data_IF_232339658836
#
_entry.id   IF_232339658836
#
_cell.length_a   1.000
_cell.length_b   1.000
_cell.length_c   1.000
_cell.angle_alpha   90.00
_cell.angle_beta   90.00
_cell.angle_gamma   90.00
#
_symmetry.space_group_name_H-M   'P 1'
#
loop_
_entity.id
_entity.type
_entity.pdbx_description
1 polymer ?
#
# COMPACT_ATOMS: atom_id res chain seq x y z
N UNK A 1 32.98 -0.05 20.20
CA UNK A 1 31.54 0.92 19.41
C UNK A 1 30.91 -0.59 19.76
N UNK A 2 29.64 -0.01 20.26
CA UNK A 2 28.43 -0.98 20.10
C UNK A 2 28.05 -1.59 18.47
N UNK A 3 27.49 -2.80 18.20
CA UNK A 3 27.01 -2.70 17.00
C UNK A 3 25.65 -1.95 17.51
N UNK A 4 25.04 -0.68 16.65
CA UNK A 4 24.22 -0.41 16.57
C UNK A 4 23.41 -0.85 14.91
N UNK A 5 22.63 -1.42 15.45
CA UNK A 5 21.92 -1.42 14.08
C UNK A 5 20.66 -0.28 13.49
N UNK A 6 21.56 0.27 12.61
CA UNK A 6 21.20 1.16 11.55
C UNK A 6 20.27 0.56 10.62
N UNK A 7 18.87 1.67 10.46
CA UNK A 7 17.83 0.91 9.42
C UNK A 7 18.03 2.51 8.47
N UNK A 8 17.94 2.48 7.56
CA UNK A 8 17.64 3.30 6.78
C UNK A 8 16.42 3.82 6.06
N UNK A 9 15.48 4.69 6.03
CA UNK A 9 14.30 4.57 5.18
C UNK A 9 13.97 6.03 4.91
N UNK A 10 13.04 5.97 3.69
CA UNK A 10 12.59 7.32 3.01
C UNK A 10 11.31 7.50 3.59
N UNK A 11 10.76 8.85 3.60
CA UNK A 11 9.37 9.30 3.83
C UNK A 11 9.14 10.22 2.96
N UNK A 12 7.93 9.57 2.07
CA UNK A 12 6.99 10.13 1.07
C UNK A 12 5.60 10.74 1.39
N UNK A 13 4.98 11.57 0.44
CA UNK A 13 4.01 11.02 0.75
C UNK A 13 3.06 11.50 -0.69
N UNK A 14 1.95 11.29 -1.15
CA UNK A 14 1.41 11.24 -2.44
C UNK A 14 -0.46 11.64 -2.12
N UNK A 15 -0.20 12.79 -2.18
CA UNK A 15 -1.53 13.40 -2.51
C UNK A 15 -2.57 13.78 -0.68
N UNK A 16 -1.41 13.56 0.28
CA UNK A 16 -1.15 14.03 1.40
C UNK A 16 -1.00 12.81 1.99
N UNK A 17 -0.72 11.65 2.09
CA UNK A 17 -0.67 9.88 2.38
C UNK A 17 0.28 9.80 2.38
N UNK A 18 0.78 9.07 3.52
CA UNK A 18 2.60 8.81 4.01
C UNK A 18 2.97 7.68 3.35
N UNK A 19 3.90 7.45 3.27
CA UNK A 19 4.91 6.41 2.89
C UNK A 19 5.94 6.16 3.36
N UNK A 20 6.86 5.20 4.65
CA UNK A 20 7.67 4.80 5.02
C UNK A 20 7.96 3.81 3.93
N UNK A 21 9.49 3.86 3.27
CA UNK A 21 10.15 2.82 2.68
C UNK A 21 11.59 2.46 3.14
N UNK A 22 11.27 1.14 3.54
CA UNK A 22 12.22 0.21 4.41
C UNK A 22 13.13 -0.37 2.75
N UNK A 23 14.09 0.31 2.85
CA UNK A 23 15.05 -0.03 1.75
C UNK A 23 16.33 -0.77 1.86
N UNK A 24 16.39 -0.65 3.52
CA UNK A 24 17.76 -1.07 4.13
C UNK A 24 17.42 -2.29 5.46
N UNK A 25 18.55 -3.20 5.77
CA UNK A 25 18.36 -3.47 7.37
C UNK A 25 17.77 -4.74 7.30
N UNK A 26 17.24 -5.35 5.90
CA UNK A 26 16.67 -6.54 5.58
C UNK A 26 17.51 -7.57 5.30
N UNK A 27 17.65 -8.29 5.29
CA UNK A 27 18.70 -9.46 4.15
C UNK A 27 17.21 -10.99 3.63
N UNK A 28 16.86 -10.66 2.78
CA UNK A 28 16.04 -11.62 2.35
C UNK A 28 16.57 -13.03 2.21
N UNK A 29 16.07 -14.53 2.31
CA UNK A 29 16.35 -15.23 1.55
C UNK A 29 16.80 -15.55 0.05
N UNK A 30 18.04 -16.31 -0.52
CA UNK A 30 18.22 -16.37 -1.74
C UNK A 30 17.22 -17.18 -2.43
N UNK A 31 16.68 -16.96 -3.63
CA UNK A 31 15.75 -17.76 -4.51
C UNK A 31 14.21 -17.56 -3.87
N UNK A 32 14.21 -16.88 -2.85
CA UNK A 32 12.97 -16.68 -2.75
C UNK A 32 12.20 -16.10 -3.73
N UNK A 33 10.56 -16.08 -3.82
CA UNK A 33 9.77 -15.25 -4.04
C UNK A 33 8.90 -14.23 -3.62
N UNK A 34 8.39 -13.76 -3.87
CA UNK A 34 7.83 -12.12 -2.89
C UNK A 34 6.63 -12.88 -1.94
N UNK A 35 5.94 -13.52 -1.75
CA UNK A 35 5.32 -14.52 -0.80
C UNK A 35 6.61 -14.81 -0.48
N UNK A 36 7.55 -15.46 -0.47
CA UNK A 36 8.68 -16.25 0.49
C UNK A 36 8.92 -15.02 1.22
N UNK A 37 9.35 -13.76 0.79
CA UNK A 37 10.07 -12.81 1.06
C UNK A 37 9.00 -12.21 2.56
N UNK A 38 8.07 -12.48 2.03
CA UNK A 38 6.68 -11.90 3.45
C UNK A 38 6.76 -12.86 4.40
N UNK A 39 6.40 -14.15 4.01
CA UNK A 39 6.38 -14.92 5.40
C UNK A 39 7.62 -14.72 6.05
N UNK A 40 9.37 -14.65 5.25
CA UNK A 40 9.96 -14.66 6.08
C UNK A 40 10.47 -13.07 6.76
N UNK A 41 9.81 -11.69 6.63
CA UNK A 41 9.43 -10.55 7.24
C UNK A 41 8.47 -11.07 8.31
N UNK A 42 7.61 -11.57 8.23
CA UNK A 42 6.73 -11.40 9.17
C UNK A 42 6.92 -12.36 10.33
N UNK A 43 7.77 -13.67 10.08
CA UNK A 43 8.61 -14.33 10.59
C UNK A 43 9.46 -13.91 11.51
N UNK A 44 10.56 -12.95 11.07
CA UNK A 44 11.66 -13.07 11.53
C UNK A 44 12.20 -10.92 11.45
N UNK A 45 10.94 -10.24 10.77
CA UNK A 45 11.27 -8.65 11.01
C UNK A 45 9.81 -7.75 11.03
N UNK A 46 8.76 -8.71 11.77
CA UNK A 46 7.63 -8.10 12.06
C UNK A 46 7.43 -6.70 13.48
N UNK A 47 8.62 -6.71 13.99
CA UNK A 47 8.99 -6.09 14.59
C UNK A 47 9.60 -4.74 13.93
N UNK A 48 10.26 -4.73 13.16
CA UNK A 48 10.81 -3.62 12.25
C UNK A 48 9.28 -2.58 11.96
N UNK A 49 8.55 -3.62 10.91
CA UNK A 49 6.91 -3.16 10.92
C UNK A 49 6.49 -2.47 12.39
N UNK A 50 6.07 -2.82 13.25
CA UNK A 50 5.96 -2.63 14.78
C UNK A 50 6.62 -0.96 15.28
N UNK A 51 8.14 -0.81 15.13
CA UNK A 51 9.05 0.28 15.57
C UNK A 51 8.52 1.02 14.29
N UNK A 52 8.11 1.09 12.99
CA UNK A 52 8.62 2.08 12.07
C UNK A 52 6.99 2.76 12.07
N UNK A 53 5.85 1.97 12.16
CA UNK A 53 4.42 1.76 11.62
C UNK A 53 3.70 2.48 12.89
N UNK A 54 4.07 2.11 14.29
CA UNK A 54 3.41 2.44 15.40
C UNK A 54 4.05 3.76 16.19
N UNK A 55 3.57 4.18 17.25
CA UNK A 55 4.05 5.42 17.72
C UNK A 55 5.21 4.76 18.56
N UNK A 56 6.50 5.17 18.67
CA UNK A 56 6.74 7.01 18.92
C UNK A 56 6.87 7.09 17.83
N UNK A 57 7.68 6.33 16.31
CA UNK A 57 8.44 6.58 15.25
C UNK A 57 7.39 7.05 13.87
N UNK A 58 6.40 6.09 14.00
CA UNK A 58 4.84 6.18 13.11
C UNK A 58 3.82 6.54 13.80
N UNK A 59 2.51 6.53 13.34
CA UNK A 59 1.46 7.05 13.73
C UNK A 59 0.04 6.16 13.38
N UNK A 60 -1.06 6.43 13.46
CA UNK A 60 -1.93 5.24 13.49
C UNK A 60 -2.55 5.26 11.93
N UNK A 61 -2.16 6.43 11.45
CA UNK A 61 -2.16 6.58 9.50
C UNK A 61 -0.73 6.44 9.13
N UNK A 62 -0.02 5.28 9.53
CA UNK A 62 1.45 5.67 8.69
C UNK A 62 0.95 3.92 7.89
N UNK A 63 1.69 4.21 6.69
CA UNK A 63 1.55 3.63 5.70
C UNK A 63 3.17 3.28 5.48
N UNK A 64 3.64 1.97 5.16
CA UNK A 64 4.85 1.54 4.77
C UNK A 64 5.20 0.23 3.74
N UNK A 65 6.10 0.55 3.27
CA UNK A 65 6.49 -0.62 2.39
C UNK A 65 8.33 -1.25 2.47
N UNK A 66 8.23 -2.47 2.35
CA UNK A 66 9.67 -3.25 2.60
C UNK A 66 9.83 -3.46 1.43
N UNK A 67 10.84 -2.66 0.40
CA UNK A 67 11.48 -2.75 -0.69
C UNK A 67 12.55 -3.83 -0.75
N UNK A 68 11.96 -4.69 -1.48
CA UNK A 68 12.80 -6.16 -1.50
C UNK A 68 13.85 -6.10 -2.79
N UNK A 69 15.25 -6.69 -2.85
CA UNK A 69 15.29 -7.33 -4.32
C UNK A 69 14.61 -8.15 -5.02
N UNK A 70 14.52 -8.51 -6.39
CA UNK A 70 13.62 -8.85 -7.13
C UNK A 70 13.78 -10.39 -7.15
N UNK A 71 12.65 -11.19 -7.10
CA UNK A 71 12.72 -12.37 -7.51
C UNK A 71 13.36 -13.77 -8.82
N UNK A 72 13.47 -12.44 -10.10
CA UNK A 72 13.77 -12.82 -10.78
C UNK A 72 13.91 -11.93 -12.32
N UNK A 73 14.40 -11.96 -13.15
CA UNK A 73 14.79 -11.31 -14.16
C UNK A 73 14.06 -10.27 -15.14
N UNK A 74 12.54 -10.50 -14.16
CA UNK A 74 11.29 -10.19 -14.98
C UNK A 74 10.69 -9.03 -14.37
N UNK A 75 11.53 -8.65 -12.90
CA UNK A 75 10.89 -7.54 -11.87
C UNK A 75 12.27 -6.92 -11.96
N UNK A 76 12.01 -5.92 -11.21
CA UNK A 76 13.60 -4.56 -11.06
C UNK A 76 13.55 -4.34 -9.43
N UNK A 77 12.42 -4.67 -8.87
CA UNK A 77 12.08 -4.66 -7.37
C UNK A 77 10.67 -5.48 -6.59
N UNK A 78 10.91 -5.75 -5.65
CA UNK A 78 9.65 -6.23 -5.07
C UNK A 78 9.12 -5.66 -3.67
N UNK A 79 7.87 -5.38 -3.65
CA UNK A 79 6.87 -4.26 -2.57
C UNK A 79 6.41 -4.83 -1.76
N UNK A 80 6.42 -4.93 -0.35
CA UNK A 80 5.55 -5.46 0.77
C UNK A 80 4.92 -4.53 0.99
N UNK A 81 4.10 -4.66 1.29
CA UNK A 81 3.15 -2.98 2.20
C UNK A 81 2.69 -3.47 3.12
N UNK A 82 3.03 -2.89 3.95
CA UNK A 82 2.40 -2.95 5.42
C UNK A 82 1.33 -1.70 5.86
N UNK A 83 0.95 -1.60 7.03
CA UNK A 83 -0.02 -0.95 8.45
C UNK A 83 0.64 -1.42 9.69
N UNK A 84 0.18 -0.44 10.55
CA UNK A 84 0.02 -0.53 12.22
C UNK A 84 0.06 -1.74 12.42
N UNK A 85 -1.25 -2.53 11.84
CA UNK A 85 -2.11 -3.46 12.59
C UNK A 85 -1.32 -4.65 11.33
N UNK A 86 -1.45 -4.97 10.10
CA UNK A 86 -0.99 -5.74 8.73
C UNK A 86 -0.37 -5.66 8.38
N UNK A 87 0.08 -6.35 7.37
CA UNK A 87 0.26 -6.72 5.81
C UNK A 87 -0.49 -7.01 5.13
N UNK A 88 -0.57 -5.86 4.02
CA UNK A 88 -1.57 -6.08 2.28
C UNK A 88 -0.98 -5.90 1.08
N UNK A 89 -1.58 -6.31 0.29
CA UNK A 89 -1.55 -6.91 -1.13
C UNK A 89 -0.99 -5.84 -1.93
N UNK A 90 -1.40 -4.61 -2.14
CA UNK A 90 -0.78 -3.56 -3.19
C UNK A 90 -1.39 -1.94 -2.53
N UNK A 91 -0.27 -1.11 -2.96
CA UNK A 91 -1.01 0.13 -2.50
C UNK A 91 -0.91 1.41 -3.79
N UNK A 92 -1.59 1.94 -3.89
CA UNK A 92 -1.50 2.59 -5.37
C UNK A 92 -1.00 4.20 -4.96
N UNK A 93 -1.19 4.82 -3.61
CA UNK A 93 -0.38 6.08 -3.49
C UNK A 93 0.80 5.42 -3.12
N UNK A 94 0.93 4.81 -2.51
CA UNK A 94 2.48 3.98 -2.09
C UNK A 94 3.55 3.89 -3.20
N UNK A 95 2.77 3.56 -4.12
CA UNK A 95 3.58 2.51 -5.22
C UNK A 95 3.61 4.05 -5.91
N UNK A 96 3.43 5.39 -6.05
CA UNK A 96 3.87 6.22 -6.82
C UNK A 96 4.75 7.38 -6.02
N UNK A 97 4.32 7.51 -4.68
CA UNK A 97 5.54 7.81 -3.68
C UNK A 97 6.84 6.98 -3.85
N UNK A 98 7.18 5.57 -3.47
CA UNK A 98 7.96 4.48 -3.83
C UNK A 98 8.90 4.81 -5.63
N UNK A 99 8.34 4.70 -6.55
CA UNK A 99 8.83 4.91 -7.98
C UNK A 99 9.53 6.12 -8.02
N UNK A 100 8.48 7.12 -7.92
CA UNK A 100 9.22 8.62 -7.80
C UNK A 100 10.49 8.76 -6.87
N UNK A 101 10.42 8.17 -5.27
CA UNK A 101 11.44 8.38 -4.48
C UNK A 101 12.89 7.82 -5.54
N UNK A 102 12.62 6.13 -5.87
CA UNK A 102 13.63 5.15 -6.13
C UNK A 102 14.49 6.04 -7.32
N UNK A 103 13.76 6.53 -7.82
CA UNK A 103 14.07 7.23 -9.24
C UNK A 103 15.24 8.87 -8.54
N UNK A 104 14.52 9.32 -8.10
CA UNK A 104 14.80 11.13 -7.31
C UNK A 104 16.46 10.62 -6.44
N UNK A 105 16.58 9.50 -6.00
CA UNK A 105 17.44 8.96 -4.40
C UNK A 105 18.30 7.83 -5.90
N UNK A 106 18.16 7.81 -6.52
CA UNK A 106 19.19 6.62 -7.39
C UNK A 106 19.18 5.30 -7.18
N UNK A 107 18.09 4.70 -6.79
CA UNK A 107 17.99 3.58 -6.11
C UNK A 107 17.43 2.32 -7.55
N UNK A 108 16.53 3.30 -8.38
CA UNK A 108 16.37 3.15 -9.57
C UNK A 108 17.40 4.23 -10.59
N UNK A 109 18.27 3.85 -11.47
CA UNK A 109 18.71 4.57 -12.32
C UNK A 109 17.77 4.87 -13.45
N UNK A 110 17.65 6.80 -13.37
CA UNK A 110 16.92 7.43 -14.66
C UNK A 110 17.31 6.85 -16.15
N UNK A 111 16.43 5.78 -16.76
CA UNK A 111 16.73 5.96 -18.03
C UNK A 111 16.07 6.89 -19.33
N UNK A 112 16.46 7.85 -19.85
CA UNK A 112 16.17 8.90 -20.36
C UNK A 112 14.76 9.50 -19.96
N UNK A 113 14.16 9.92 -20.41
CA UNK A 113 12.90 11.09 -19.89
C UNK A 113 12.11 10.12 -19.16
N UNK A 114 11.69 9.15 -19.36
CA UNK A 114 10.84 8.18 -18.36
C UNK A 114 11.48 6.71 -18.48
N UNK A 115 11.30 6.70 -17.38
CA UNK A 115 12.14 5.49 -16.31
C UNK A 115 10.90 4.57 -16.05
N UNK A 116 11.28 3.32 -16.74
CA UNK A 116 10.10 2.16 -16.69
C UNK A 116 10.58 1.21 -15.15
N UNK A 117 9.54 1.03 -14.49
CA UNK A 117 10.39 0.01 -13.12
C UNK A 117 8.84 -0.80 -12.82
N UNK A 118 9.08 -2.39 -13.11
CA UNK A 118 8.53 -3.27 -13.27
C UNK A 118 8.51 -3.89 -11.70
N UNK A 119 7.59 -3.85 -10.84
CA UNK A 119 7.39 -4.27 -9.78
C UNK A 119 6.78 -5.93 -9.37
N UNK A 120 6.82 -6.62 -8.94
CA UNK A 120 6.19 -7.67 -8.00
C UNK A 120 5.65 -7.31 -6.82
N UNK A 121 4.52 -7.50 -6.62
CA UNK A 121 3.87 -7.17 -5.37
C UNK A 121 3.26 -8.23 -5.23
N UNK A 122 2.43 -8.74 -3.38
CA UNK A 122 1.65 -10.08 -3.26
C UNK A 122 0.39 -9.66 -3.80
N UNK A 123 0.25 -9.37 -4.50
CA UNK A 123 -1.22 -8.82 -5.48
C UNK A 123 -0.67 -9.56 -6.85
N UNK A 124 0.11 -9.17 -7.31
CA UNK A 124 0.95 -9.29 -8.78
C UNK A 124 1.89 -8.33 -9.21
N UNK A 125 2.08 -8.42 -10.24
CA UNK A 125 2.89 -7.64 -10.98
C UNK A 125 2.48 -6.49 -10.80
N UNK A 126 3.17 -4.89 -10.87
CA UNK A 126 2.92 -3.74 -11.25
C UNK A 126 3.81 -2.55 -11.92
N UNK A 127 3.24 -2.11 -12.79
CA UNK A 127 4.67 -1.46 -13.89
C UNK A 127 4.12 0.18 -13.40
N UNK A 128 5.40 0.70 -13.25
CA UNK A 128 5.08 2.33 -12.69
C UNK A 128 6.04 2.87 -13.97
N UNK A 129 5.88 3.80 -14.68
CA UNK A 129 6.81 5.08 -15.40
C UNK A 129 6.61 6.38 -14.72
N UNK A 130 7.82 6.90 -14.81
CA UNK A 130 8.70 7.64 -13.99
C UNK A 130 9.06 8.87 -15.00
N UNK A 131 8.24 10.26 -14.99
CA UNK A 131 8.97 11.45 -15.88
C UNK A 131 9.82 11.93 -14.80
N UNK A 132 10.91 12.35 -15.50
CA UNK A 132 11.90 12.84 -14.67
C UNK A 132 12.53 14.15 -16.39
N UNK A 133 12.89 15.21 -15.30
CA UNK A 133 13.49 16.48 -16.80
C UNK A 133 14.68 16.81 -15.98
N UNK A 134 15.63 16.48 -16.22
CA UNK A 134 16.83 17.26 -15.74
C UNK A 134 17.30 16.52 -14.58
N UNK A 135 17.58 17.31 -13.00
CA UNK A 135 17.49 16.61 -11.96
C UNK A 135 16.07 16.46 -11.11
N UNK A 136 14.90 16.85 -11.85
CA UNK A 136 13.57 16.91 -11.40
C UNK A 136 12.54 15.63 -11.90
N UNK A 137 12.38 14.72 -10.96
CA UNK A 137 11.09 13.93 -10.74
C UNK A 137 9.85 14.57 -10.83
N UNK A 138 9.03 14.42 -12.20
CA UNK A 138 7.84 15.27 -12.16
C UNK A 138 6.48 14.61 -11.80
N UNK A 139 6.54 13.53 -12.67
CA UNK A 139 4.95 12.36 -12.22
C UNK A 139 5.37 11.21 -12.44
N UNK A 140 4.17 10.36 -11.79
CA UNK A 140 4.56 8.76 -11.48
C UNK A 140 2.87 8.16 -12.44
N UNK A 141 3.16 7.21 -13.21
CA UNK A 141 1.80 7.03 -13.75
C UNK A 141 1.67 5.30 -13.09
N UNK A 142 0.84 3.99 -13.09
CA UNK A 142 1.24 2.75 -13.00
C UNK A 142 0.19 2.08 -13.13
N UNK A 143 0.82 0.95 -14.27
CA UNK A 143 -0.29 0.18 -14.33
C UNK A 143 -0.58 -1.17 -13.64
N UNK A 144 -1.64 -1.48 -12.56
CA UNK A 144 -1.68 -2.05 -11.38
C UNK A 144 -2.30 -3.50 -12.01
N UNK A 145 -2.80 -4.34 -11.03
CA UNK A 145 -3.25 -6.05 -11.21
C UNK A 145 -4.57 -5.60 -11.59
N UNK A 146 -5.30 -6.62 -12.54
CA UNK A 146 -6.45 -6.62 -13.07
C UNK A 146 -7.51 -6.51 -12.21
N UNK A 147 -8.48 -5.78 -12.15
CA UNK A 147 -9.34 -5.30 -11.27
C UNK A 147 -10.78 -6.06 -11.72
N UNK A 148 -11.58 -6.36 -10.84
CA UNK A 148 -13.27 -6.77 -11.20
C UNK A 148 -14.03 -6.39 -10.05
N UNK A 149 -15.18 -6.36 -10.14
CA UNK A 149 -16.19 -6.75 -9.36
C UNK A 149 -16.10 -7.91 -8.94
N UNK A 150 -16.33 -8.36 -7.07
CA UNK A 150 -16.63 -9.15 -6.71
C UNK A 150 -18.16 -9.56 -6.13
N UNK A 151 -18.78 -8.56 -5.88
CA UNK A 151 -20.10 -8.79 -5.80
C UNK A 151 -20.99 -7.58 -5.80
N UNK A 152 -22.06 -7.17 -5.92
CA UNK A 152 -23.21 -6.08 -6.27
C UNK A 152 -23.88 -5.98 -5.25
N UNK A 153 -24.13 -4.76 -5.24
CA UNK A 153 -25.42 -4.27 -4.66
C UNK A 153 -25.95 -5.25 -3.00
N UNK A 154 -24.70 -5.90 -2.10
CA UNK A 154 -24.65 -6.81 -0.75
C UNK A 154 -25.37 -5.49 -0.17
N UNK A 155 -26.16 -5.78 0.50
CA UNK A 155 -27.00 -4.87 1.37
C UNK A 155 -26.45 -4.70 2.46
N UNK A 156 -26.43 -3.53 3.20
CA UNK A 156 -25.65 -3.63 4.79
C UNK A 156 -26.23 -2.03 5.63
N UNK A 157 -26.30 -2.86 6.30
CA UNK A 157 -27.01 -2.17 7.64
C UNK A 157 -26.29 -0.89 8.74
N UNK A 158 -26.52 -0.03 8.18
CA UNK A 158 -25.86 1.70 9.33
C UNK A 158 -26.82 2.00 9.94
N UNK A 159 -26.15 2.08 11.16
CA UNK A 159 -26.95 2.83 12.48
C UNK A 159 -27.64 4.45 12.03
N UNK A 160 -28.41 4.63 12.24
CA UNK A 160 -28.70 6.04 11.45
C UNK A 160 -28.84 6.63 9.96
N UNK A 161 -28.81 5.33 9.50
CA UNK A 161 -28.77 5.81 8.03
C UNK A 161 -29.78 4.46 7.08
N UNK A 162 -30.15 3.46 8.08
CA UNK A 162 -30.82 2.54 6.93
C UNK A 162 -30.14 1.62 6.83
N UNK A 163 -30.39 0.66 5.19
CA UNK A 163 -29.85 -0.29 4.76
C UNK A 163 -29.29 0.97 3.59
N UNK A 164 -28.28 0.44 3.47
CA UNK A 164 -27.14 0.70 2.56
C UNK A 164 -26.61 -0.31 1.70
N UNK A 165 -26.27 0.17 -0.26
CA UNK A 165 -25.91 -1.26 -1.14
C UNK A 165 -24.59 -0.85 -1.21
N UNK A 166 -23.62 -2.19 -0.67
CA UNK A 166 -22.29 -2.16 -0.78
C UNK A 166 -21.97 -2.82 -2.28
N UNK A 167 -21.00 -2.49 -3.35
CA UNK A 167 -20.49 -2.92 -4.03
C UNK A 167 -18.71 -3.15 -3.85
N UNK A 168 -18.39 -4.88 -4.22
CA UNK A 168 -17.60 -5.12 -3.52
C UNK A 168 -16.31 -5.26 -4.47
N UNK A 169 -15.48 -4.52 -4.41
CA UNK A 169 -14.70 -4.64 -5.53
C UNK A 169 -13.13 -5.02 -5.19
N UNK A 170 -12.33 -5.79 -6.24
CA UNK A 170 -10.48 -6.09 -6.24
C UNK A 170 -9.97 -4.99 -7.10
N UNK A 171 -9.05 -4.30 -6.43
CA UNK A 171 -8.28 -3.17 -7.25
C UNK A 171 -6.53 -3.36 -6.83
N UNK A 172 -6.32 -4.99 -6.51
CA UNK A 172 -5.36 -5.07 -5.21
C UNK A 172 -5.31 -5.20 -4.50
N UNK A 173 -6.44 -4.86 -3.75
CA UNK A 173 -7.14 -5.02 -2.42
C UNK A 173 -8.70 -5.69 -2.54
N UNK A 174 -9.31 -5.87 -1.53
CA UNK A 174 -10.82 -5.67 -1.47
C UNK A 174 -11.27 -4.74 -1.11
N UNK A 175 -12.41 -3.82 -1.92
CA UNK A 175 -12.59 -2.69 -1.13
C UNK A 175 -14.25 -3.26 -1.35
N UNK A 176 -15.03 -2.18 -0.06
CA UNK A 176 -16.40 -1.72 0.00
C UNK A 176 -17.06 -0.42 -0.58
N UNK A 177 -17.45 -0.56 -1.96
CA UNK A 177 -17.86 0.88 -2.16
C UNK A 177 -19.45 1.34 -1.71
N UNK A 178 -19.87 1.92 -1.07
CA UNK A 178 -21.02 2.61 -1.14
C UNK A 178 -21.56 4.02 -1.54
N UNK A 179 -22.40 4.03 -2.49
CA UNK A 179 -22.92 5.47 -3.17
C UNK A 179 -23.35 6.57 -1.70
N UNK A 180 -22.37 7.36 -1.66
CA UNK A 180 -22.55 8.71 -0.29
C UNK A 180 -23.44 9.81 -0.65
N UNK A 181 -23.65 10.09 -2.40
CA UNK A 181 -23.94 10.93 -3.20
C UNK A 181 -26.12 11.32 -2.75
N UNK A 182 -25.45 12.78 -1.83
CA UNK A 182 -26.86 13.14 -1.81
C UNK A 182 -27.02 12.69 0.09
N UNK A 183 -26.55 12.62 0.67
CA UNK A 183 -26.77 11.46 2.12
C UNK A 183 -25.67 13.17 2.91
N UNK A 184 -26.19 12.82 3.98
CA UNK A 184 -25.19 13.82 5.54
C UNK A 184 -25.00 12.60 6.43
N UNK A 185 -23.92 12.93 6.62
CA UNK A 185 -22.86 13.95 6.37
C UNK A 185 -22.16 13.91 5.12
N UNK A 186 -21.35 14.89 4.26
CA UNK A 186 -20.93 15.08 3.69
C UNK A 186 -19.52 14.68 3.90
N UNK A 187 -18.84 14.23 2.80
CA UNK A 187 -17.77 13.75 2.81
C UNK A 187 -16.49 14.97 2.97
N UNK A 188 -16.33 15.65 3.79
CA UNK A 188 -15.29 15.79 4.35
C UNK A 188 -14.73 16.26 5.43
N UNK A 189 -13.02 17.16 5.70
CA UNK A 189 -11.95 16.77 6.51
C UNK A 189 -12.89 16.67 7.98
N UNK A 190 -13.47 17.50 8.37
CA UNK A 190 -14.73 17.48 9.59
C UNK A 190 -14.93 16.83 10.38
N UNK A 191 -15.69 15.56 9.27
CA UNK A 191 -16.69 14.41 9.93
C UNK A 191 -16.05 13.12 8.96
N UNK A 192 -14.47 13.25 8.85
CA UNK A 192 -13.31 11.95 8.51
C UNK A 192 -13.65 10.84 9.75
N UNK A 193 -13.57 11.22 11.18
CA UNK A 193 -14.00 10.61 12.01
C UNK A 193 -15.50 9.47 11.94
N UNK A 194 -16.75 9.78 11.49
CA UNK A 194 -17.60 9.44 11.22
C UNK A 194 -17.83 8.27 10.15
N UNK A 195 -16.98 8.91 9.59
CA UNK A 195 -16.75 8.03 7.88
C UNK A 195 -15.86 6.53 8.20
N UNK A 196 -14.67 7.04 9.00
CA UNK A 196 -13.87 5.82 9.88
C UNK A 196 -14.73 4.36 10.47
N UNK A 197 -15.58 5.29 11.42
CA UNK A 197 -16.50 4.44 12.20
C UNK A 197 -17.47 3.99 11.52
N UNK A 198 -18.25 4.40 10.41
CA UNK A 198 -19.15 3.70 9.37
C UNK A 198 -18.48 2.58 8.42
N UNK A 199 -17.07 3.20 7.74
CA UNK A 199 -16.20 2.14 7.02
C UNK A 199 -16.26 0.96 8.17
N UNK A 200 -15.31 0.98 9.57
CA UNK A 200 -15.10 -0.11 10.04
C UNK A 200 -16.37 -1.33 10.04
N UNK A 201 -17.64 -0.47 10.40
CA UNK A 201 -18.95 -1.23 10.82
C UNK A 201 -19.09 -1.57 9.17
N UNK A 202 -18.94 -1.33 8.24
CA UNK A 202 -19.06 -1.91 7.05
C UNK A 202 -18.33 -3.34 7.07
N UNK A 203 -17.05 -3.06 7.18
CA UNK A 203 -16.01 -3.53 7.26
C UNK A 203 -16.61 -5.23 7.47
N UNK A 204 -16.70 -4.53 8.96
CA UNK A 204 -17.37 -6.14 9.90
C UNK A 204 -18.51 -6.78 9.31
N UNK A 205 -19.66 -6.47 9.11
CA UNK A 205 -20.47 -6.77 8.50
C UNK A 205 -20.39 -8.00 7.04
N UNK A 206 -19.10 -7.47 6.22
CA UNK A 206 -18.98 -8.03 4.80
C UNK A 206 -18.06 -9.36 5.61
N UNK A 207 -17.23 -8.93 5.97
CA UNK A 207 -16.22 -9.95 6.31
C UNK A 207 -17.03 -11.04 7.14
N UNK A 208 -17.94 -10.77 7.74
CA UNK A 208 -18.47 -11.85 8.82
C UNK A 208 -19.24 -12.58 7.67
N UNK A 209 -20.17 -11.83 6.51
CA UNK A 209 -20.87 -12.62 5.09
C UNK A 209 -20.43 -13.72 4.05
N UNK A 210 -19.07 -12.67 3.42
CA UNK A 210 -18.30 -13.01 2.23
C UNK A 210 -17.02 -13.55 2.34
N UNK A 211 -17.12 -14.65 1.95
CA UNK A 211 -14.99 -15.37 1.91
C UNK A 211 -15.04 -15.25 0.76
N UNK A 212 -13.96 -13.93 0.83
CA UNK A 212 -13.58 -13.17 -0.73
C UNK A 212 -12.06 -14.33 -0.21
N UNK A 213 -11.45 -14.44 -1.60
CA UNK A 213 -10.13 -15.59 -1.50
C UNK A 213 -8.86 -14.32 -1.84
#
# INVERSE_FOLDING_TARGET
MRKLSHIDVIYTHTEGEPTCIIHSGVRYPLGSDILGKRRFIEQHYDWLRKALMQEPRGHRDMYGVFLTPPSGADADAGMIWVDATQYSHMCGHGTIGLAMAMVATGLMPADGEITTIRFESTAGRVVAEVKSSGDRVEWCRFENVPAFIAEREVPVELLGYGEVKADVSFGGNYFAQIDWSGKEPRIRPENGSVFSALGTVVRQQLNGRLKLR
#
